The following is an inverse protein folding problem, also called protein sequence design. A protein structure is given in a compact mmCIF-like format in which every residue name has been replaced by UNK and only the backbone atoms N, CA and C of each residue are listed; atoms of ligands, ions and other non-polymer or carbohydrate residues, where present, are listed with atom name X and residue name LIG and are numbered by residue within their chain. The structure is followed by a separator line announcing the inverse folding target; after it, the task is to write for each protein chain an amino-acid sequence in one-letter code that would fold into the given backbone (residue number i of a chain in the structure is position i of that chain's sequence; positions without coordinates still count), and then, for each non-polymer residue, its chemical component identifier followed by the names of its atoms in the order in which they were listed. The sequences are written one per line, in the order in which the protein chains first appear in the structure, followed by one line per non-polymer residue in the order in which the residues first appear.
data_IF_508474427164
#
_entry.id   IF_508474427164
#
_cell.length_a   1.000
_cell.length_b   1.000
_cell.length_c   1.000
_cell.angle_alpha   90.00
_cell.angle_beta   90.00
_cell.angle_gamma   90.00
#
_symmetry.space_group_name_H-M   'P 1'
#
loop_
_entity.id
_entity.type
_entity.pdbx_description
1 polymer ?
#
# COMPACT_ATOMS: atom_id res chain seq x y z
N UNK A 1 7.78 -28.02 11.67
CA UNK A 1 6.37 -27.26 12.01
C UNK A 1 5.87 -25.83 12.52
N UNK A 2 4.80 -25.21 12.37
CA UNK A 2 4.38 -24.07 12.35
C UNK A 2 4.14 -23.56 13.61
N UNK A 3 4.16 -22.32 14.59
CA UNK A 3 3.30 -22.14 15.26
C UNK A 3 2.96 -20.67 15.64
N UNK A 4 1.73 -20.80 16.11
CA UNK A 4 1.30 -19.35 15.93
C UNK A 4 1.17 -18.98 17.42
N UNK A 5 1.47 -17.93 17.82
CA UNK A 5 1.54 -17.28 19.45
C UNK A 5 1.32 -15.99 19.04
N UNK A 6 1.11 -15.19 20.50
CA UNK A 6 0.83 -14.32 20.88
C UNK A 6 1.82 -13.43 20.62
N UNK A 7 2.94 -13.99 20.51
CA UNK A 7 4.41 -13.21 19.86
C UNK A 7 5.13 -13.28 18.65
N UNK A 8 3.58 -13.38 17.44
CA UNK A 8 4.27 -14.11 16.25
C UNK A 8 3.72 -15.58 15.81
N UNK A 9 4.08 -15.43 14.36
CA UNK A 9 4.55 -17.16 14.41
C UNK A 9 6.23 -17.46 13.88
N UNK A 10 6.03 -18.64 14.16
CA UNK A 10 7.56 -19.46 14.66
C UNK A 10 7.05 -20.68 14.16
N UNK A 11 8.52 -20.90 13.43
CA UNK A 11 8.69 -22.42 12.45
C UNK A 11 10.05 -23.05 13.35
N UNK A 12 9.31 -24.13 13.62
CA UNK A 12 10.07 -25.02 14.54
C UNK A 12 10.89 -25.76 13.37
N UNK A 13 12.68 -25.63 13.54
CA UNK A 13 13.77 -26.49 13.02
C UNK A 13 14.39 -26.80 13.47
N UNK A 14 14.74 -28.78 13.43
CA UNK A 14 16.35 -28.56 13.88
C UNK A 14 16.13 -28.93 15.76
N UNK A 15 14.97 -28.79 15.93
CA UNK A 15 14.40 -28.30 17.31
C UNK A 15 14.60 -27.15 18.14
N UNK A 16 15.39 -25.96 16.91
CA UNK A 16 15.25 -24.80 17.36
C UNK A 16 13.93 -24.20 16.79
N UNK A 17 13.53 -23.02 17.95
CA UNK A 17 12.32 -22.52 17.49
C UNK A 17 12.21 -21.31 16.80
N UNK A 18 12.24 -20.91 15.36
CA UNK A 18 13.23 -19.75 14.77
C UNK A 18 11.61 -18.66 14.65
N UNK A 19 11.56 -17.53 14.94
CA UNK A 19 10.29 -16.56 14.19
C UNK A 19 10.69 -16.05 13.07
N UNK A 20 9.15 -16.64 12.31
CA UNK A 20 8.90 -15.92 10.83
C UNK A 20 8.96 -14.40 10.75
N UNK A 21 10.23 -13.76 9.48
CA UNK A 21 9.77 -12.05 10.09
C UNK A 21 8.33 -11.80 8.95
N UNK A 22 7.71 -11.12 9.65
CA UNK A 22 6.29 -10.63 8.77
C UNK A 22 6.78 -9.22 8.82
N UNK A 23 7.71 -8.41 7.53
CA UNK A 23 7.86 -7.39 7.26
C UNK A 23 6.40 -6.03 7.67
N UNK A 24 6.82 -5.34 8.72
CA UNK A 24 5.76 -4.35 8.94
C UNK A 24 4.71 -5.20 9.68
N UNK A 25 4.76 -6.15 10.13
CA UNK A 25 3.94 -6.79 11.01
C UNK A 25 4.67 -8.03 12.46
N UNK A 26 5.67 -7.44 12.45
CA UNK A 26 6.64 -8.02 13.62
C UNK A 26 5.57 -8.10 15.13
N UNK A 27 4.96 -7.24 15.36
CA UNK A 27 4.64 -7.29 16.74
C UNK A 27 3.25 -7.84 16.65
N UNK A 28 2.77 -8.27 15.63
CA UNK A 28 1.23 -8.26 15.60
C UNK A 28 1.11 -9.79 15.77
N UNK A 29 -0.16 -10.28 16.91
CA UNK A 29 -1.00 -11.88 17.46
C UNK A 29 -1.19 -12.55 16.27
N UNK A 30 -1.06 -13.42 16.44
CA UNK A 30 -1.13 -14.59 15.13
C UNK A 30 -1.79 -15.79 15.71
N UNK A 31 -3.50 -15.47 15.33
CA UNK A 31 -4.31 -16.02 16.15
C UNK A 31 -4.58 -17.49 15.68
N UNK A 32 -4.51 -16.99 13.91
CA UNK A 32 -4.39 -18.94 13.20
C UNK A 32 -3.93 -18.52 11.93
N UNK A 33 -3.72 -19.85 11.11
CA UNK A 33 -2.68 -19.67 10.25
C UNK A 33 -2.93 -20.76 9.61
N UNK A 34 -3.32 -20.66 7.83
CA UNK A 34 -2.76 -21.97 6.95
C UNK A 34 -1.99 -21.57 5.56
N UNK A 35 -2.21 -23.23 5.43
CA UNK A 35 -1.28 -22.99 3.61
C UNK A 35 -2.65 -23.04 2.78
N UNK A 36 -2.90 -21.90 1.88
CA UNK A 36 -3.64 -22.72 0.41
C UNK A 36 -2.99 -23.92 -0.62
N UNK A 37 -3.66 -24.28 -1.68
CA UNK A 37 -2.80 -25.38 -2.54
C UNK A 37 -1.77 -24.47 -3.54
N UNK A 38 -1.52 -23.18 -3.13
CA UNK A 38 -0.14 -22.63 -3.91
C UNK A 38 0.77 -22.55 -3.11
N UNK A 39 0.90 -22.95 -1.92
CA UNK A 39 2.03 -22.98 -1.18
C UNK A 39 1.57 -21.61 -0.27
N UNK A 40 0.68 -20.32 -0.74
CA UNK A 40 1.13 -19.08 -0.21
C UNK A 40 0.43 -19.20 1.75
N UNK A 41 0.85 -18.93 2.41
CA UNK A 41 0.80 -18.70 3.81
C UNK A 41 -0.14 -17.61 4.32
N UNK A 42 -1.64 -18.42 4.64
CA UNK A 42 -2.37 -17.26 5.44
C UNK A 42 -2.75 -17.16 6.94
N UNK A 43 -2.43 -15.58 7.48
CA UNK A 43 -2.41 -15.62 8.93
C UNK A 43 -3.74 -14.64 9.05
N UNK A 44 -4.45 -15.14 9.99
CA UNK A 44 -5.70 -14.85 11.13
C UNK A 44 -4.63 -13.50 11.92
N UNK A 45 -4.80 -12.06 12.01
CA UNK A 45 -4.40 -11.31 12.80
C UNK A 45 -5.66 -10.65 13.63
N UNK A 46 -5.21 -9.77 14.88
CA UNK A 46 -6.86 -9.08 15.24
C UNK A 46 -7.13 -7.80 14.45
N UNK A 47 -6.47 -7.35 13.36
CA UNK A 47 -7.19 -6.32 12.88
C UNK A 47 -7.38 -6.65 10.98
N UNK A 48 -7.31 -7.81 10.79
CA UNK A 48 -7.19 -8.73 9.44
C UNK A 48 -6.40 -9.49 9.34
N UNK A 49 -6.83 -10.23 7.78
CA UNK A 49 -5.45 -11.43 7.15
C UNK A 49 -4.62 -10.89 6.28
N UNK A 50 -3.52 -11.63 6.57
CA UNK A 50 -2.60 -11.21 6.15
C UNK A 50 -2.46 -13.08 4.74
N UNK A 51 -1.86 -12.63 3.43
CA UNK A 51 -1.24 -13.21 2.86
C UNK A 51 0.39 -13.15 2.75
N UNK A 52 0.90 -14.25 2.48
CA UNK A 52 2.41 -14.23 2.30
C UNK A 52 2.30 -15.32 1.24
N UNK A 53 3.19 -14.13 -0.02
CA UNK A 53 3.58 -15.87 -1.27
C UNK A 53 5.10 -15.35 -0.92
N UNK A 54 5.80 -16.15 -0.73
CA UNK A 54 7.65 -16.73 -0.54
C UNK A 54 7.68 -16.76 -2.25
N UNK A 55 8.60 -16.07 -2.97
CA UNK A 55 9.10 -16.72 -4.19
C UNK A 55 11.15 -16.87 -4.07
N UNK A 56 11.90 -16.56 -5.19
CA UNK A 56 13.10 -16.26 -5.31
C UNK A 56 13.42 -15.11 -5.06
N UNK A 57 12.61 -14.33 -5.67
CA UNK A 57 12.88 -12.61 -4.99
C UNK A 57 12.40 -12.33 -3.85
N UNK A 58 11.89 -13.01 -3.03
CA UNK A 58 11.96 -12.82 -1.51
C UNK A 58 10.52 -13.14 -1.21
N UNK A 59 9.52 -12.35 -0.05
CA UNK A 59 7.99 -12.73 0.34
C UNK A 59 7.58 -11.11 -0.27
N UNK A 60 6.43 -11.33 -1.16
CA UNK A 60 5.30 -10.43 -1.11
C UNK A 60 4.10 -10.94 -0.15
N UNK A 61 3.70 -9.61 0.55
CA UNK A 61 2.77 -9.69 2.02
C UNK A 61 1.92 -8.81 1.04
N UNK A 62 0.49 -9.92 1.31
CA UNK A 62 -0.51 -8.55 0.98
C UNK A 62 -1.37 -8.71 2.48
N UNK A 63 -1.65 -7.48 3.20
CA UNK A 63 -2.46 -7.49 3.89
C UNK A 63 -3.85 -6.82 3.83
N UNK A 64 -4.95 -7.69 4.13
CA UNK A 64 -6.75 -7.62 4.12
C UNK A 64 -6.99 -6.72 5.26
N UNK A 65 -7.08 -5.53 5.65
CA UNK A 65 -7.54 -4.62 6.55
C UNK A 65 -9.11 -4.39 6.44
N UNK A 66 -9.73 -3.67 7.61
CA UNK A 66 -10.98 -3.28 7.49
C UNK A 66 -10.94 -2.20 6.74
N UNK A 67 -10.12 -1.21 6.83
CA UNK A 67 -9.65 -0.07 5.85
C UNK A 67 -9.60 -0.75 4.07
N UNK A 68 -8.94 -1.67 3.68
CA UNK A 68 -8.63 -2.41 2.86
C UNK A 68 -10.22 -3.42 1.78
N UNK A 69 -11.45 -2.82 2.95
CA UNK A 69 -12.54 -4.07 2.07
C UNK A 69 -12.61 -5.06 2.94
N UNK A 70 -11.63 -5.51 3.81
CA UNK A 70 -11.99 -6.58 5.10
C UNK A 70 -13.19 -6.56 5.68
N UNK A 71 -13.91 -7.53 5.42
CA UNK A 71 -15.97 -7.33 6.06
C UNK A 71 -15.18 -8.35 7.65
N UNK A 72 -14.68 -9.00 7.67
CA UNK A 72 -14.36 -10.10 8.74
C UNK A 72 -13.77 -8.99 9.99
N UNK A 73 -14.24 -9.20 11.35
CA UNK A 73 -14.02 -8.74 12.77
C UNK A 73 -12.36 -9.29 12.79
N UNK A 74 -11.87 -9.50 14.27
CA UNK A 74 -10.64 -10.16 14.52
C UNK A 74 -10.94 -11.63 13.81
N UNK A 75 -9.82 -12.32 13.78
CA UNK A 75 -10.31 -13.34 13.63
C UNK A 75 -9.49 -14.45 14.72
N UNK A 76 -10.33 -15.15 14.62
CA UNK A 76 -10.41 -16.08 15.93
C UNK A 76 -9.62 -17.23 15.55
N UNK A 77 -8.96 -17.43 16.85
CA UNK A 77 -7.92 -18.52 17.68
C UNK A 77 -7.87 -19.71 17.10
N UNK A 78 -7.56 -20.57 16.25
CA UNK A 78 -7.56 -21.86 15.26
C UNK A 78 -8.68 -21.85 14.64
N UNK A 79 -9.62 -21.22 14.14
CA UNK A 79 -9.98 -20.94 13.15
C UNK A 79 -9.89 -20.45 11.71
N UNK A 80 -9.00 -21.05 10.74
CA UNK A 80 -8.88 -20.99 9.75
C UNK A 80 -8.33 -22.69 9.02
N UNK A 81 -9.36 -22.57 8.24
CA UNK A 81 -8.99 -24.03 7.22
C UNK A 81 -9.29 -23.71 6.07
N UNK A 82 -8.40 -24.44 5.04
CA UNK A 82 -8.51 -24.89 3.62
C UNK A 82 -9.32 -25.96 3.20
N UNK A 83 -10.53 -25.45 2.58
CA UNK A 83 -11.45 -26.85 1.65
C UNK A 83 -10.37 -27.68 0.69
N UNK A 84 -10.60 -28.28 -0.48
CA UNK A 84 -9.97 -29.06 -1.05
C UNK A 84 -10.34 -28.08 -2.53
N UNK A 85 -11.46 -27.23 -2.55
CA UNK A 85 -11.48 -26.33 -3.80
C UNK A 85 -10.90 -25.42 -3.59
N UNK A 86 -9.77 -24.82 -2.51
CA UNK A 86 -9.00 -23.61 -2.60
C UNK A 86 -10.14 -22.85 -1.95
N UNK A 87 -10.80 -23.12 -1.16
CA UNK A 87 -11.73 -22.15 -0.91
C UNK A 87 -11.27 -21.86 0.92
N UNK A 88 -10.89 -20.72 1.40
CA UNK A 88 -10.08 -20.81 3.15
C UNK A 88 -11.20 -20.52 4.11
N UNK A 89 -11.75 -21.07 4.50
CA UNK A 89 -12.47 -20.56 5.25
C UNK A 89 -11.52 -20.33 6.79
N UNK A 90 -12.33 -18.59 7.35
CA UNK A 90 -11.72 -18.27 8.66
C UNK A 90 -13.00 -17.43 9.11
N UNK A 91 -13.02 -18.14 10.42
CA UNK A 91 -13.94 -17.74 11.93
C UNK A 91 -13.05 -16.39 12.42
N UNK A 92 -14.31 -15.57 12.39
CA UNK A 92 -14.07 -14.26 13.18
C UNK A 92 -14.79 -13.92 13.76
N UNK A 93 -14.76 -12.87 14.38
CA UNK A 93 -15.97 -12.07 15.60
C UNK A 93 -17.19 -11.77 14.83
N UNK A 94 -16.77 -11.47 14.13
CA UNK A 94 -18.42 -10.59 12.94
C UNK A 94 -19.12 -12.16 12.09
N UNK A 95 -17.98 -13.40 12.35
CA UNK A 95 -18.97 -14.40 11.69
C UNK A 95 -18.01 -15.40 10.78
N UNK A 96 -18.21 -15.38 9.86
CA UNK A 96 -17.18 -16.19 9.03
C UNK A 96 -17.14 -16.06 7.82
N UNK A 97 -15.84 -15.69 7.35
CA UNK A 97 -15.37 -15.24 5.77
C UNK A 97 -15.03 -16.33 4.92
N UNK A 98 -15.71 -16.42 3.91
CA UNK A 98 -14.74 -17.39 2.93
C UNK A 98 -14.03 -16.63 2.06
N UNK A 99 -13.02 -17.06 1.48
CA UNK A 99 -12.00 -16.54 0.85
C UNK A 99 -11.57 -17.59 -0.73
N UNK A 100 -11.61 -16.67 -1.30
CA UNK A 100 -11.24 -17.96 -2.70
C UNK A 100 -9.65 -17.48 -2.96
N UNK A 101 -8.78 -18.54 -2.58
CA UNK A 101 -7.95 -18.65 -2.79
C UNK A 101 -7.12 -17.99 -4.11
N UNK A 102 -7.14 -18.67 -5.07
CA UNK A 102 -7.49 -18.60 -6.31
C UNK A 102 -7.31 -17.25 -6.93
N UNK A 103 -8.57 -16.38 -6.51
CA UNK A 103 -8.46 -15.14 -6.77
C UNK A 103 -6.97 -14.54 -6.69
N UNK A 104 -6.86 -14.17 -8.15
CA UNK A 104 -5.67 -13.51 -8.01
C UNK A 104 -5.87 -11.63 -7.36
N UNK A 105 -5.62 -11.59 -6.29
CA UNK A 105 -5.97 -10.28 -5.70
C UNK A 105 -5.27 -9.34 -6.28
N UNK A 106 -4.77 -9.28 -7.40
CA UNK A 106 -3.56 -8.11 -8.01
C UNK A 106 -5.34 -7.49 -8.55
N UNK A 107 -5.47 -6.60 -8.29
CA UNK A 107 -6.48 -5.60 -8.31
C UNK A 107 -5.83 -4.89 -9.50
N UNK A 108 -5.66 -4.59 -10.84
CA UNK A 108 -5.65 -3.99 -11.05
C UNK A 108 -6.41 -2.62 -11.01
N UNK A 109 -5.77 -1.98 -10.04
CA UNK A 109 -6.25 -1.12 -8.89
C UNK A 109 -5.87 0.67 -9.81
N UNK A 110 -7.09 1.07 -11.18
CA UNK A 110 -7.23 1.72 -11.85
C UNK A 110 -7.20 3.09 -10.68
N UNK A 111 -6.20 3.53 -10.42
CA UNK A 111 -6.66 4.65 -9.99
C UNK A 111 -6.41 6.10 -10.38
N UNK A 112 -7.05 7.07 -10.60
CA UNK A 112 -6.47 7.63 -11.75
C UNK A 112 -5.90 9.20 -10.51
N UNK A 113 -4.33 9.41 -10.53
CA UNK A 113 -4.26 10.80 -9.71
C UNK A 113 -4.95 12.00 -10.75
N UNK A 114 -5.35 12.45 -9.75
CA UNK A 114 -5.73 14.15 -10.21
C UNK A 114 -4.45 14.95 -9.73
N UNK A 115 -3.45 15.58 -10.63
CA UNK A 115 -2.55 16.21 -10.03
C UNK A 115 -3.13 18.03 -10.07
N UNK A 116 -2.96 18.26 -9.07
CA UNK A 116 -3.34 19.56 -8.86
C UNK A 116 -1.90 20.64 -8.30
N UNK A 117 -1.63 22.21 -9.01
CA UNK A 117 -0.57 22.66 -9.00
C UNK A 117 -0.83 24.26 -8.60
N UNK A 118 -0.65 24.46 -7.83
CA UNK A 118 -0.60 25.95 -6.96
C UNK A 118 0.27 26.63 -6.97
N UNK A 119 0.56 27.88 -7.28
CA UNK A 119 1.54 28.82 -6.90
C UNK A 119 1.43 29.89 -5.93
N UNK A 120 2.30 30.15 -4.96
CA UNK A 120 1.80 31.36 -4.20
C UNK A 120 2.49 32.37 -4.97
N UNK A 121 1.39 33.67 -5.22
CA UNK A 121 1.71 34.69 -5.92
C UNK A 121 1.09 34.73 -7.75
N UNK A 122 0.92 33.51 -7.66
CA UNK A 122 0.14 33.47 -9.12
C UNK A 122 -1.25 33.48 -9.05
N UNK A 123 -2.02 34.08 -9.80
CA UNK A 123 -3.36 34.36 -9.23
C UNK A 123 -3.97 33.44 -10.76
N UNK A 124 -3.08 32.95 -11.76
CA UNK A 124 -3.70 31.83 -12.34
C UNK A 124 -2.51 31.01 -13.17
N UNK A 125 -2.59 29.81 -12.32
CA UNK A 125 -1.57 28.36 -12.98
C UNK A 125 -1.35 28.21 -14.60
N UNK A 126 -3.15 28.42 -15.07
CA UNK A 126 -3.06 27.92 -16.41
C UNK A 126 -2.18 29.05 -17.67
N UNK A 127 -1.60 29.77 -16.80
CA UNK A 127 -0.21 30.90 -18.12
C UNK A 127 0.32 29.93 -17.92
N UNK A 128 1.02 29.17 -17.07
CA UNK A 128 1.94 28.34 -16.94
C UNK A 128 2.24 27.25 -16.93
N UNK A 129 1.11 26.76 -17.38
CA UNK A 129 1.38 24.76 -17.57
C UNK A 129 0.89 24.67 -19.18
N UNK A 130 0.97 23.51 -19.79
CA UNK A 130 1.40 22.72 -20.99
C UNK A 130 0.68 21.69 -20.39
N UNK A 131 -0.69 21.01 -21.47
CA UNK A 131 -1.26 20.52 -20.86
C UNK A 131 -0.85 19.21 -22.85
N UNK A 132 -1.15 17.66 -22.58
CA UNK A 132 -0.91 17.00 -23.45
C UNK A 132 -1.95 16.82 -23.75
N UNK A 133 -2.29 16.03 -25.08
CA UNK A 133 -3.41 15.48 -26.11
C UNK A 133 -4.80 14.73 -25.15
N UNK A 134 -4.30 14.70 -23.87
CA UNK A 134 -6.11 14.10 -23.04
C UNK A 134 -5.76 15.22 -22.19
N UNK A 135 -5.43 15.81 -22.34
CA UNK A 135 -5.98 17.56 -20.95
C UNK A 135 -4.68 17.03 -19.73
N UNK A 136 -3.57 16.17 -20.25
CA UNK A 136 -3.29 15.96 -18.31
C UNK A 136 -1.95 17.23 -18.46
N UNK A 137 -1.54 17.95 -17.68
CA UNK A 137 -0.32 18.74 -16.95
C UNK A 137 0.57 17.90 -17.52
N UNK A 138 1.47 18.02 -18.69
CA UNK A 138 2.68 17.95 -18.88
C UNK A 138 3.68 18.58 -18.39
N UNK A 139 3.56 19.62 -18.23
CA UNK A 139 4.84 20.41 -17.39
C UNK A 139 4.36 21.96 -17.02
N UNK A 140 4.72 22.47 -16.18
CA UNK A 140 4.36 23.37 -15.53
C UNK A 140 6.14 24.87 -15.76
N UNK A 141 6.03 25.72 -16.58
CA UNK A 141 7.87 26.84 -16.54
C UNK A 141 6.94 28.22 -15.77
N UNK A 142 7.59 28.09 -14.77
CA UNK A 142 7.10 29.15 -13.31
C UNK A 142 8.07 30.20 -13.67
N UNK A 143 7.87 31.59 -13.48
CA UNK A 143 9.10 32.78 -14.15
C UNK A 143 10.18 32.69 -12.80
N UNK A 144 11.11 32.77 -12.55
CA UNK A 144 12.25 33.23 -11.23
C UNK A 144 11.60 33.81 -10.50
N UNK A 145 10.71 34.63 -10.28
CA UNK A 145 10.33 35.38 -9.19
C UNK A 145 9.33 34.40 -8.28
N UNK A 146 8.66 33.59 -8.79
CA UNK A 146 7.73 32.71 -8.29
C UNK A 146 8.45 31.58 -7.85
N UNK A 147 9.31 31.32 -6.71
CA UNK A 147 10.05 30.66 -5.94
C UNK A 147 9.10 29.51 -5.26
N UNK A 148 8.40 29.52 -5.03
CA UNK A 148 7.21 29.21 -3.74
C UNK A 148 6.40 28.92 -4.16
N UNK A 149 5.96 27.13 -4.29
CA UNK A 149 4.97 26.26 -5.33
C UNK A 149 4.54 25.45 -4.30
N UNK A 150 3.47 24.78 -4.38
CA UNK A 150 2.56 23.99 -3.94
C UNK A 150 2.02 23.33 -5.25
N UNK A 151 2.57 21.32 -4.56
CA UNK A 151 2.28 20.72 -5.59
C UNK A 151 1.02 19.39 -4.50
N UNK A 152 -0.17 19.85 -5.08
CA UNK A 152 -1.14 18.77 -4.27
C UNK A 152 -1.43 17.64 -5.86
N UNK A 153 -2.06 16.57 -4.82
CA UNK A 153 -2.40 15.33 -5.33
C UNK A 153 -3.32 14.85 -5.04
N UNK A 154 -4.21 14.36 -5.98
CA UNK A 154 -5.85 13.66 -5.12
C UNK A 154 -5.64 11.97 -5.87
N UNK A 155 -5.66 11.05 -5.28
CA UNK A 155 -6.46 9.74 -5.91
C UNK A 155 -6.78 9.90 -5.54
N UNK A 156 -8.13 9.32 -6.75
CA UNK A 156 -9.40 8.25 -6.53
C UNK A 156 -9.19 7.15 -6.75
N UNK A 157 -9.19 6.27 -5.71
CA UNK A 157 -9.46 4.45 -5.69
C UNK A 157 -11.12 4.32 -5.66
N UNK A 158 -11.53 3.50 -6.92
CA UNK A 158 -13.34 3.26 -7.31
C UNK A 158 -13.24 2.10 -5.95
N UNK A 159 -12.76 1.49 -5.64
CA UNK A 159 -12.59 0.21 -4.59
C UNK A 159 -12.68 1.22 -3.21
N UNK A 160 -14.00 1.12 -2.45
CA UNK A 160 -14.66 1.61 -1.29
C UNK A 160 -13.23 0.87 -0.16
N UNK A 161 -13.18 2.00 0.59
CA UNK A 161 -11.87 0.92 2.12
C UNK A 161 -10.44 1.17 1.85
N UNK A 162 -10.18 1.50 0.71
CA UNK A 162 -8.43 1.65 0.33
C UNK A 162 -8.42 2.71 0.67
N UNK A 163 -7.33 2.89 1.69
CA UNK A 163 -5.99 4.47 1.81
C UNK A 163 -5.09 3.88 0.83
N UNK A 164 -5.32 5.71 -0.26
CA UNK A 164 -3.72 5.51 -0.96
C UNK A 164 -2.68 5.88 -0.13
N UNK A 165 -2.02 5.52 -0.50
CA UNK A 165 -0.45 6.35 -0.28
C UNK A 165 0.26 6.68 -1.09
N UNK A 166 0.95 7.78 -1.24
CA UNK A 166 1.41 8.13 -2.16
C UNK A 166 3.40 8.21 -1.88
N UNK A 167 3.79 8.27 -3.05
CA UNK A 167 5.54 7.80 -2.98
C UNK A 167 5.30 8.97 -3.93
N UNK A 168 6.36 10.36 -3.52
CA UNK A 168 6.83 11.03 -4.73
C UNK A 168 7.97 11.20 -4.72
N UNK A 169 8.78 11.90 -6.15
CA UNK A 169 10.54 12.01 -5.85
C UNK A 169 10.26 13.49 -6.79
N UNK A 170 11.04 14.20 -5.97
CA UNK A 170 11.44 15.44 -6.71
C UNK A 170 12.80 15.24 -7.53
N UNK A 171 13.17 15.55 -8.80
CA UNK A 171 14.73 15.06 -9.28
C UNK A 171 14.72 16.44 -10.03
N UNK A 172 16.05 16.99 -9.31
CA UNK A 172 16.39 18.10 -10.16
C UNK A 172 18.29 18.36 -10.29
N UNK A 173 18.53 19.38 -10.97
CA UNK A 173 19.91 18.92 -11.34
C UNK A 173 20.84 18.94 -9.96
N UNK A 174 20.44 19.15 -9.15
CA UNK A 174 21.24 19.28 -7.72
C UNK A 174 20.70 18.35 -6.59
N UNK A 175 19.02 18.19 -6.44
CA UNK A 175 18.73 17.42 -5.33
C UNK A 175 17.90 16.19 -5.48
N UNK A 176 17.74 15.19 -4.85
CA UNK A 176 16.82 14.29 -5.06
C UNK A 176 16.19 13.68 -3.79
N UNK A 177 14.96 13.91 -3.82
CA UNK A 177 14.11 14.71 -1.94
C UNK A 177 13.48 13.34 -2.38
N UNK A 178 13.81 11.84 -1.49
CA UNK A 178 12.70 11.23 -1.39
C UNK A 178 11.63 11.57 -0.08
N UNK A 179 10.60 11.48 -0.51
CA UNK A 179 9.47 11.66 0.84
C UNK A 179 8.60 10.44 0.69
N UNK A 180 8.00 9.67 1.92
CA UNK A 180 6.67 9.39 2.38
C UNK A 180 6.09 9.80 3.06
N UNK A 181 4.88 10.31 2.39
CA UNK A 181 3.87 11.11 3.49
C UNK A 181 2.62 10.75 2.69
N UNK A 182 1.31 10.60 3.78
CA UNK A 182 0.13 10.31 3.60
C UNK A 182 -0.60 11.60 3.41
N UNK A 183 0.63 12.89 3.23
CA UNK A 183 -0.50 14.18 3.08
C UNK A 183 -0.69 14.28 1.70
N UNK A 184 -1.39 14.58 0.90
CA UNK A 184 -1.93 15.12 -0.51
C UNK A 184 -1.35 16.20 -1.28
N UNK A 185 -0.32 17.00 -0.28
CA UNK A 185 0.22 18.64 -0.65
C UNK A 185 1.54 18.73 -0.03
N UNK A 186 2.22 19.10 -0.96
CA UNK A 186 3.84 18.97 -0.92
C UNK A 186 4.24 20.68 -1.14
N UNK A 187 4.75 21.17 -0.11
CA UNK A 187 5.39 22.38 -0.09
C UNK A 187 6.59 22.76 -0.39
N UNK A 188 7.25 23.41 -1.30
CA UNK A 188 8.39 23.75 -2.17
C UNK A 188 8.37 25.40 -1.56
N UNK A 189 9.60 25.54 -1.06
CA UNK A 189 10.18 26.82 -0.60
C UNK A 189 11.32 27.07 -1.15
N UNK A 190 11.55 28.51 -1.74
CA UNK A 190 13.01 28.57 -2.30
C UNK A 190 13.74 28.07 -3.18
N UNK A 191 13.10 27.54 -3.81
CA UNK A 191 13.57 26.30 -5.24
C UNK A 191 14.44 27.25 -5.84
N UNK A 192 15.42 26.74 -6.40
CA UNK A 192 16.55 27.15 -7.08
C UNK A 192 16.05 27.08 -8.97
N UNK A 193 16.71 27.72 -9.51
CA UNK A 193 16.67 27.75 -11.03
C UNK A 193 17.05 26.69 -11.69
N UNK A 194 16.00 25.60 -12.16
CA UNK A 194 16.71 24.21 -13.04
C UNK A 194 15.23 23.74 -13.06
N UNK A 195 15.58 22.91 -14.07
CA UNK A 195 14.32 21.84 -14.45
C UNK A 195 14.30 20.30 -13.49
N UNK A 196 13.23 21.07 -13.05
CA UNK A 196 12.66 19.25 -12.13
C UNK A 196 11.70 18.54 -12.71
N UNK A 197 11.68 17.35 -12.03
CA UNK A 197 10.85 16.09 -12.13
C UNK A 197 10.15 15.66 -11.19
N UNK A 198 8.92 15.79 -11.29
CA UNK A 198 8.03 14.92 -10.10
C UNK A 198 7.58 13.59 -10.38
N UNK A 199 8.19 12.72 -10.07
CA UNK A 199 6.81 11.37 -10.10
C UNK A 199 6.44 11.08 -8.81
N UNK A 200 5.42 10.41 -8.69
CA UNK A 200 4.07 9.78 -8.00
C UNK A 200 4.04 8.90 -8.26
#
# INVERSE_FOLDING_TARGET
CWIASDKGLFKLIDNELIKYKLPGHEKKIVHSFEFDLNNNLWIGLSDGLLRVKENSSGKNIRFFSKEGGFIGGRCNSSAMVLSDNNQLFVGTDDGLLIVNTNDTFESKSTYFPVLGISVLGAENIDEYTKLDQDGRIQSVTLPNSLKNFKISFKGIHLLAGRELKFMYLLEGENEKTKVFENDFEINYSEVSHGDYFVKI
#
